data_IF_097628756963
#
_entry.id   IF_097628756963
#
_cell.length_a   1.000
_cell.length_b   1.000
_cell.length_c   1.000
_cell.angle_alpha   90.00
_cell.angle_beta   90.00
_cell.angle_gamma   90.00
#
_symmetry.space_group_name_H-M   'P 1'
#
loop_
_entity.id
_entity.type
_entity.pdbx_description
1 polymer ?
#
# COMPACT_ATOMS: atom_id res chain seq x y z
N UNK A 1 15.44 3.17 -10.68
CA UNK A 1 14.40 2.05 -10.19
C UNK A 1 14.25 2.17 -8.53
N UNK A 2 13.54 1.95 -7.71
CA UNK A 2 13.62 1.68 -6.20
C UNK A 2 13.68 0.33 -5.55
N UNK A 3 14.79 -0.10 -4.80
CA UNK A 3 15.12 -1.05 -4.14
C UNK A 3 14.10 -1.65 -3.49
N UNK A 4 14.59 -2.85 -3.54
CA UNK A 4 12.93 -3.74 -2.41
C UNK A 4 12.66 -2.50 -1.10
N UNK A 5 11.34 -2.31 -0.87
CA UNK A 5 10.90 -1.79 0.09
C UNK A 5 10.07 -2.85 1.13
N UNK A 6 9.70 -2.36 2.16
CA UNK A 6 8.81 -3.22 3.21
C UNK A 6 7.46 -3.17 2.71
N UNK A 7 6.54 -2.44 1.65
CA UNK A 7 5.71 -2.42 1.56
C UNK A 7 5.25 -1.40 0.23
N UNK A 8 4.73 -1.85 -0.37
CA UNK A 8 4.21 -0.65 -1.81
C UNK A 8 2.92 -1.10 -1.97
N UNK A 9 2.43 0.23 -2.00
CA UNK A 9 0.58 0.05 -2.10
C UNK A 9 -0.12 -0.49 -3.23
N UNK A 10 0.30 0.32 -3.87
CA UNK A 10 0.03 0.55 -5.42
C UNK A 10 0.50 -1.00 -5.87
N UNK A 11 1.69 -1.66 -5.96
CA UNK A 11 2.30 -2.43 -6.47
C UNK A 11 1.14 -3.74 -5.91
N UNK A 12 0.95 -3.97 -4.60
CA UNK A 12 -0.50 -4.59 -3.82
C UNK A 12 -1.29 -4.57 -4.72
N UNK A 13 -1.99 -3.60 -4.97
CA UNK A 13 -3.65 -3.28 -5.92
C UNK A 13 -3.13 -3.78 -7.25
N UNK A 14 -2.05 -3.62 -7.76
CA UNK A 14 -1.59 -3.88 -9.37
C UNK A 14 -1.89 -5.97 -9.02
N UNK A 15 -0.93 -6.22 -7.76
CA UNK A 15 -1.02 -7.31 -7.69
C UNK A 15 -2.49 -8.49 -7.48
N UNK A 16 -3.11 -7.80 -6.72
CA UNK A 16 -4.37 -8.30 -6.39
C UNK A 16 -5.18 -8.29 -7.51
N UNK A 17 -5.37 -7.13 -8.99
CA UNK A 17 -6.17 -7.12 -9.75
C UNK A 17 -5.51 -8.28 -10.77
N UNK A 18 -4.38 -8.29 -10.72
CA UNK A 18 -3.71 -9.53 -12.18
C UNK A 18 -4.32 -10.71 -11.56
N UNK A 19 -4.28 -11.17 -10.27
CA UNK A 19 -4.41 -12.13 -9.21
C UNK A 19 -6.04 -12.19 -9.63
N UNK A 20 -6.68 -11.98 -9.24
CA UNK A 20 -8.26 -11.91 -9.44
C UNK A 20 -8.37 -12.28 -11.33
N UNK A 21 -7.87 -11.71 -12.26
CA UNK A 21 -8.20 -11.65 -13.49
C UNK A 21 -7.49 -13.56 -13.90
N UNK A 22 -6.29 -13.28 -13.41
CA UNK A 22 -5.40 -15.01 -13.80
C UNK A 22 -6.49 -16.03 -12.76
N UNK A 23 -6.69 -15.78 -11.68
CA UNK A 23 -6.95 -16.86 -10.63
C UNK A 23 -8.50 -16.69 -10.43
N UNK A 24 -9.33 -16.07 -10.83
CA UNK A 24 -10.80 -15.69 -10.52
C UNK A 24 -11.03 -15.75 -9.21
N UNK A 25 -9.56 -14.83 -8.03
CA UNK A 25 -9.96 -14.13 -7.00
C UNK A 25 -11.05 -13.24 -7.16
N UNK A 26 -11.91 -13.51 -6.00
CA UNK A 26 -12.94 -11.95 -5.76
C UNK A 26 -12.67 -11.37 -4.42
N UNK A 27 -12.73 -9.68 -5.24
CA UNK A 27 -12.30 -8.79 -4.39
C UNK A 27 -13.32 -9.30 -2.74
N UNK A 28 -12.70 -8.71 -1.30
CA UNK A 28 -11.82 -7.97 -1.50
C UNK A 28 -9.96 -9.53 -1.51
N UNK A 29 -9.00 -8.81 -1.98
CA UNK A 29 -8.22 -10.04 -2.09
C UNK A 29 -6.96 -9.65 -0.95
N UNK A 30 -6.19 -10.59 -0.61
CA UNK A 30 -5.33 -9.97 0.47
C UNK A 30 -4.43 -10.15 -0.13
N UNK A 31 -3.15 -9.27 0.19
CA UNK A 31 -1.51 -9.25 -0.46
C UNK A 31 -0.86 -9.17 0.78
N UNK A 32 -0.19 -10.33 0.75
CA UNK A 32 0.96 -10.01 1.92
C UNK A 32 2.62 -9.52 1.62
N UNK A 33 2.91 -8.13 2.14
CA UNK A 33 3.78 -7.43 2.08
C UNK A 33 5.38 -7.91 2.16
N UNK A 34 6.41 -7.61 2.05
CA UNK A 34 7.58 -7.83 2.75
C UNK A 34 7.35 -7.34 4.44
N UNK A 35 7.27 -6.39 4.66
CA UNK A 35 6.82 -6.37 6.63
C UNK A 35 5.97 -6.98 7.01
N UNK A 36 5.04 -8.41 6.43
CA UNK A 36 4.19 -8.94 7.04
C UNK A 36 3.33 -8.75 7.42
N UNK A 37 2.81 -7.60 6.92
CA UNK A 37 1.68 -6.66 7.00
C UNK A 37 0.37 -7.51 5.38
N UNK A 38 -0.75 -7.60 5.95
CA UNK A 38 -1.96 -7.96 5.07
C UNK A 38 -2.71 -6.95 4.40
N UNK A 39 -2.22 -6.33 3.59
CA UNK A 39 -3.12 -5.36 2.57
C UNK A 39 -4.59 -5.97 2.00
N UNK A 40 -5.47 -5.31 2.19
CA UNK A 40 -6.77 -6.07 1.49
C UNK A 40 -7.07 -4.65 0.55
N UNK A 41 -7.26 -5.35 -0.73
CA UNK A 41 -7.63 -4.71 -2.42
C UNK A 41 -8.83 -4.82 -2.21
N UNK A 42 -9.91 -4.08 -2.65
CA UNK A 42 -11.02 -4.11 -2.64
C UNK A 42 -11.16 -3.43 -4.45
N UNK A 43 -11.99 -4.19 -4.89
CA UNK A 43 -12.24 -3.69 -6.83
C UNK A 43 -13.47 -4.12 -6.88
N UNK A 44 -14.39 -3.60 -7.86
CA UNK A 44 -15.27 -3.55 -8.52
C UNK A 44 -15.22 -4.50 -9.86
N UNK A 45 -15.79 -5.42 -10.45
CA UNK A 45 -15.59 -5.87 -11.91
C UNK A 45 -15.06 -4.48 -12.92
N UNK A 46 -15.49 -3.41 -13.24
CA UNK A 46 -15.04 -2.71 -14.33
C UNK A 46 -14.01 -1.61 -13.44
N UNK A 47 -13.30 -2.24 -12.56
CA UNK A 47 -12.14 -1.37 -11.64
C UNK A 47 -12.02 -0.12 -12.03
N UNK A 48 -13.39 0.63 -11.50
CA UNK A 48 -13.59 1.64 -11.64
C UNK A 48 -13.94 2.20 -10.18
N UNK A 49 -13.78 1.40 -9.13
CA UNK A 49 -13.65 1.69 -7.72
C UNK A 49 -12.60 0.74 -7.21
N UNK A 50 -11.41 1.29 -6.57
CA UNK A 50 -10.41 0.73 -6.24
C UNK A 50 -9.84 0.97 -4.98
N UNK A 51 -9.66 0.11 -3.76
CA UNK A 51 -9.65 0.52 -2.35
C UNK A 51 -8.61 -0.10 -1.59
N UNK A 52 -7.76 0.59 -1.05
CA UNK A 52 -6.62 -0.34 -0.68
C UNK A 52 -7.00 -0.01 0.65
N UNK A 53 -7.09 -1.18 1.57
CA UNK A 53 -7.09 -0.71 3.18
C UNK A 53 -5.88 -1.80 3.72
N UNK A 54 -4.93 -0.58 4.81
CA UNK A 54 -3.81 -1.41 6.02
C UNK A 54 -4.09 -0.55 6.78
N UNK A 55 -2.88 -0.98 7.45
CA UNK A 55 -2.25 -0.29 9.35
C UNK A 55 -1.60 0.45 8.77
N UNK A 56 -2.07 1.38 10.18
CA UNK A 56 -1.35 2.76 10.29
C UNK A 56 -1.05 2.97 11.91
N UNK A 57 -0.01 3.31 11.67
CA UNK A 57 0.71 3.38 13.60
C UNK A 57 1.30 4.82 13.48
N UNK A 58 0.49 5.30 14.04
CA UNK A 58 1.34 7.12 14.99
C UNK A 58 2.33 6.22 15.68
N UNK A 59 3.71 6.98 15.47
CA UNK A 59 5.20 6.64 15.44
C UNK A 59 5.85 7.35 16.56
N UNK A 60 5.62 8.53 16.38
CA UNK A 60 6.27 10.03 17.45
C UNK A 60 5.76 11.21 17.15
N UNK A 61 5.65 12.33 18.53
CA UNK A 61 5.23 13.23 18.23
C UNK A 61 6.84 14.27 17.86
N UNK A 62 7.05 15.41 17.44
CA UNK A 62 7.95 16.10 17.21
C UNK A 62 8.18 17.92 17.18
N UNK A 63 9.03 18.15 17.56
CA UNK A 63 9.69 19.60 16.67
C UNK A 63 10.57 19.89 16.72
N UNK A 64 10.59 20.43 14.83
CA UNK A 64 11.77 20.81 14.65
C UNK A 64 12.60 22.48 14.75
N UNK A 65 13.78 22.16 15.18
CA UNK A 65 14.35 23.78 15.90
C UNK A 65 14.22 24.41 13.87
N UNK A 66 13.69 25.77 13.80
CA UNK A 66 14.12 26.71 12.61
C UNK A 66 15.17 26.69 11.71
N UNK A 67 16.55 26.90 12.45
CA UNK A 67 17.61 26.99 11.87
C UNK A 67 18.05 25.39 11.16
N UNK A 68 17.43 24.30 11.21
CA UNK A 68 17.29 23.25 10.66
C UNK A 68 17.09 23.13 9.17
N UNK A 69 15.12 23.93 9.11
CA UNK A 69 14.92 24.13 7.65
C UNK A 69 15.29 25.20 6.81
N UNK A 70 16.04 25.95 7.28
CA UNK A 70 16.49 26.80 5.92
C UNK A 70 17.93 26.05 5.43
N UNK A 71 18.10 26.06 4.26
CA UNK A 71 19.13 25.58 3.59
C UNK A 71 19.76 26.66 2.83
N UNK A 72 20.71 26.76 3.17
CA UNK A 72 21.46 27.40 2.34
C UNK A 72 21.47 27.42 0.58
#
# INVERSE_FOLDING_TARGET
VENETLACGTGAVASAIVSSAVYGLKSPVEVEVRSGERLKVYFDSELKEVYLEGGTVWVFDGKLRRELLERD
#
